data_IF_586568367874
#
_entry.id   IF_586568367874
#
_cell.length_a   1.000
_cell.length_b   1.000
_cell.length_c   1.000
_cell.angle_alpha   90.00
_cell.angle_beta   90.00
_cell.angle_gamma   90.00
#
_symmetry.space_group_name_H-M   'P 1'
#
loop_
_entity.id
_entity.type
_entity.pdbx_description
1 polymer ?
#
# COMPACT_ATOMS: atom_id res chain seq x y z
N UNK A 1 52.86 -52.25 39.32
CA UNK A 1 54.12 -51.94 40.69
C UNK A 1 54.03 -50.79 40.88
N UNK A 2 53.97 -50.04 41.73
CA UNK A 2 53.98 -48.56 42.16
C UNK A 2 53.78 -47.38 42.00
N UNK A 3 52.73 -47.37 42.54
CA UNK A 3 52.88 -46.68 43.64
C UNK A 3 53.61 -45.19 43.99
N UNK A 4 52.76 -44.04 44.09
CA UNK A 4 53.52 -42.72 44.96
C UNK A 4 52.65 -41.73 44.53
N UNK A 5 51.74 -40.85 45.64
CA UNK A 5 51.74 -39.53 45.74
C UNK A 5 50.99 -38.58 45.02
N UNK A 6 50.02 -38.38 45.32
CA UNK A 6 48.95 -37.23 45.65
C UNK A 6 50.33 -35.72 45.91
N UNK A 7 50.31 -35.05 45.42
CA UNK A 7 50.51 -33.43 45.56
C UNK A 7 49.21 -32.79 45.36
N UNK A 8 48.34 -32.11 45.29
CA UNK A 8 47.06 -30.91 45.62
C UNK A 8 48.22 -29.94 46.27
N UNK A 9 48.51 -28.70 45.56
CA UNK A 9 47.94 -27.62 46.50
C UNK A 9 47.25 -26.96 46.00
N UNK A 10 46.37 -26.01 46.56
CA UNK A 10 45.40 -24.89 46.79
C UNK A 10 44.10 -25.24 46.17
N UNK A 11 43.48 -26.33 46.79
CA UNK A 11 41.97 -25.71 46.88
C UNK A 11 41.52 -23.95 46.55
N UNK A 12 41.08 -23.50 45.79
CA UNK A 12 40.15 -22.72 45.35
C UNK A 12 38.49 -22.69 46.05
N UNK A 13 37.62 -22.15 46.60
CA UNK A 13 36.80 -22.48 47.23
C UNK A 13 35.89 -22.29 46.28
N UNK A 14 34.50 -23.43 45.93
CA UNK A 14 33.75 -23.15 44.34
C UNK A 14 32.36 -22.22 44.42
N UNK A 15 33.03 -21.32 45.41
CA UNK A 15 31.92 -20.27 45.49
C UNK A 15 31.69 -18.89 44.79
N UNK A 16 33.23 -18.93 44.23
CA UNK A 16 32.89 -17.19 43.33
C UNK A 16 32.71 -17.61 41.85
N UNK A 17 32.79 -18.74 41.29
CA UNK A 17 32.48 -18.78 39.88
C UNK A 17 30.81 -18.81 39.53
N UNK A 18 29.98 -18.24 40.25
CA UNK A 18 28.81 -18.04 40.04
C UNK A 18 28.09 -16.49 39.52
N UNK A 19 29.19 -15.55 39.70
CA UNK A 19 29.06 -14.30 39.34
C UNK A 19 29.18 -13.56 38.23
N UNK A 20 29.96 -13.83 37.27
CA UNK A 20 30.74 -13.91 36.27
C UNK A 20 29.99 -14.04 34.93
N UNK A 21 28.77 -15.12 35.37
CA UNK A 21 27.99 -15.52 34.02
C UNK A 21 26.85 -14.23 33.46
N UNK A 22 26.36 -13.63 34.51
CA UNK A 22 25.48 -12.31 34.76
C UNK A 22 25.28 -11.29 34.68
N UNK A 23 27.20 -10.91 34.61
CA UNK A 23 27.65 -9.79 33.80
C UNK A 23 27.96 -9.34 32.36
N UNK A 24 28.24 -10.64 31.92
CA UNK A 24 29.15 -10.47 30.32
C UNK A 24 27.16 -10.27 29.63
N UNK A 25 26.27 -9.84 29.76
CA UNK A 25 24.96 -9.92 29.04
C UNK A 25 24.58 -8.58 29.39
N UNK A 26 24.76 -7.99 29.95
CA UNK A 26 24.45 -6.47 30.24
C UNK A 26 25.93 -5.42 29.22
N UNK A 27 26.72 -5.96 28.75
CA UNK A 27 27.85 -5.07 28.52
C UNK A 27 27.97 -5.25 26.88
N UNK A 28 27.16 -4.90 25.77
CA UNK A 28 27.11 -4.42 24.67
C UNK A 28 26.75 -5.08 23.70
N UNK A 29 26.57 -6.72 23.61
CA UNK A 29 25.93 -7.78 23.04
C UNK A 29 24.93 -7.93 22.88
N UNK A 30 23.74 -6.87 22.48
CA UNK A 30 22.34 -6.63 22.04
C UNK A 30 22.45 -8.09 21.00
N UNK A 31 21.37 -8.82 21.10
CA UNK A 31 20.59 -9.69 19.33
C UNK A 31 20.22 -8.31 18.47
N UNK A 32 21.24 -8.14 17.97
CA UNK A 32 21.27 -7.16 16.44
C UNK A 32 20.40 -8.27 15.65
N UNK A 33 19.16 -7.70 15.30
CA UNK A 33 18.54 -8.61 14.52
C UNK A 33 19.15 -7.92 12.84
N UNK A 34 19.55 -9.25 12.40
CA UNK A 34 20.49 -8.14 11.29
C UNK A 34 19.57 -8.08 10.28
N UNK A 35 19.76 -6.67 10.09
CA UNK A 35 19.07 -6.04 8.93
C UNK A 35 19.29 -7.08 8.23
N UNK A 36 17.74 -6.85 7.16
CA UNK A 36 17.72 -7.42 5.70
C UNK A 36 18.12 -6.81 4.73
N UNK A 37 19.59 -6.72 4.01
CA UNK A 37 20.17 -5.46 3.33
C UNK A 37 19.11 -5.74 2.45
N UNK A 38 18.31 -4.52 2.70
CA UNK A 38 17.19 -4.35 1.25
C UNK A 38 18.06 -4.57 -0.21
N UNK A 39 17.57 -5.01 -1.39
CA UNK A 39 18.22 -5.46 -2.42
C UNK A 39 18.18 -4.37 -2.99
N UNK A 40 19.89 -3.73 -3.71
CA UNK A 40 20.19 -2.69 -4.02
C UNK A 40 19.43 -2.91 -5.68
N UNK A 41 18.75 -1.56 -6.13
CA UNK A 41 18.48 -1.43 -7.31
C UNK A 41 19.27 -0.43 -8.16
N UNK A 42 19.69 -0.71 -9.34
CA UNK A 42 20.39 -0.61 -10.40
C UNK A 42 19.57 0.27 -11.61
N UNK A 43 19.49 1.72 -11.87
CA UNK A 43 18.63 1.91 -12.69
C UNK A 43 20.00 2.33 -13.88
N UNK A 44 19.40 2.12 -15.10
CA UNK A 44 20.63 3.10 -16.47
C UNK A 44 19.31 3.54 -17.25
N UNK A 45 20.06 5.02 -17.44
CA UNK A 45 19.71 6.13 -17.93
C UNK A 45 19.84 5.92 -19.53
N UNK A 46 20.48 5.08 -20.04
CA UNK A 46 20.35 4.88 -21.21
C UNK A 46 20.06 3.73 -22.05
N UNK A 47 19.07 3.16 -21.17
CA UNK A 47 17.92 2.18 -21.57
C UNK A 47 16.34 2.75 -21.53
N UNK A 48 15.68 2.89 -22.51
CA UNK A 48 14.42 3.40 -22.42
C UNK A 48 13.42 2.52 -22.78
N UNK A 49 12.31 2.72 -22.40
CA UNK A 49 11.39 1.79 -22.41
C UNK A 49 10.41 2.71 -23.14
N UNK A 50 9.04 1.95 -23.88
CA UNK A 50 7.32 2.71 -24.08
C UNK A 50 7.45 3.81 -22.82
N UNK A 51 6.44 4.67 -23.47
CA UNK A 51 6.07 6.13 -22.91
C UNK A 51 4.90 5.66 -21.73
N UNK A 52 5.23 5.99 -20.70
CA UNK A 52 4.09 5.31 -19.85
C UNK A 52 3.21 6.92 -19.97
N UNK A 53 1.77 6.22 -20.49
CA UNK A 53 0.72 7.14 -20.91
C UNK A 53 0.10 7.59 -19.37
N UNK A 54 0.16 6.94 -18.77
CA UNK A 54 -0.57 7.41 -17.06
C UNK A 54 -1.31 6.01 -16.48
N UNK A 55 -2.04 6.44 -15.84
CA UNK A 55 -2.95 5.69 -14.78
C UNK A 55 -3.92 6.11 -14.14
N UNK A 56 -5.33 5.67 -13.53
CA UNK A 56 -6.66 6.80 -13.62
C UNK A 56 -7.88 5.35 -13.05
N UNK A 57 -8.71 5.90 -12.76
CA UNK A 57 -9.95 5.29 -12.57
C UNK A 57 -11.30 5.34 -13.95
N UNK A 58 -11.98 4.19 -13.38
CA UNK A 58 -13.16 4.01 -13.75
C UNK A 58 -13.92 5.06 -13.21
N UNK A 59 -14.92 5.42 -14.36
CA UNK A 59 -15.98 6.48 -13.96
C UNK A 59 -17.21 5.39 -13.41
N UNK A 60 -17.33 4.27 -13.67
CA UNK A 60 -18.66 3.45 -13.89
C UNK A 60 -19.44 3.93 -12.42
N UNK A 61 -20.28 4.44 -12.48
CA UNK A 61 -21.68 4.74 -11.25
C UNK A 61 -21.31 5.20 -10.30
N UNK A 62 -20.18 5.09 -9.65
CA UNK A 62 -19.96 6.31 -8.49
C UNK A 62 -19.64 7.24 -9.11
N UNK A 63 -19.07 8.07 -10.00
CA UNK A 63 -19.04 9.05 -10.39
C UNK A 63 -20.78 9.91 -10.45
N UNK A 64 -21.33 9.08 -11.21
CA UNK A 64 -22.93 9.37 -10.75
C UNK A 64 -23.17 9.86 -9.62
N UNK A 65 -22.51 8.91 -8.29
CA UNK A 65 -23.49 9.07 -7.03
C UNK A 65 -22.74 10.85 -6.95
N UNK A 66 -21.35 10.86 -7.37
CA UNK A 66 -20.55 12.08 -7.02
C UNK A 66 -21.02 13.27 -7.62
N UNK A 67 -21.38 13.28 -8.60
CA UNK A 67 -22.12 14.03 -9.05
C UNK A 67 -23.67 14.74 -8.76
N UNK A 68 -24.33 13.96 -7.91
CA UNK A 68 -25.36 14.63 -7.07
C UNK A 68 -25.46 14.99 -5.37
N UNK A 69 -23.75 14.56 -5.27
CA UNK A 69 -23.39 15.42 -4.12
C UNK A 69 -23.42 17.23 -3.91
N UNK A 70 -22.86 17.80 -2.76
CA UNK A 70 -22.99 19.02 -3.02
C UNK A 70 -21.69 19.03 -3.33
N UNK A 71 -21.60 20.91 -4.22
CA UNK A 71 -20.44 20.88 -5.03
C UNK A 71 -19.28 21.17 -3.91
N UNK A 72 -19.54 21.58 -2.36
CA UNK A 72 -18.40 21.37 -2.08
C UNK A 72 -17.91 19.83 -1.82
N UNK A 73 -18.68 19.45 -1.50
CA UNK A 73 -18.04 17.78 -1.33
C UNK A 73 -17.44 16.78 -2.56
N UNK A 74 -18.09 17.05 -3.46
CA UNK A 74 -17.85 16.67 -5.11
C UNK A 74 -16.23 17.37 -5.79
N UNK A 75 -16.25 18.90 -5.40
CA UNK A 75 -14.85 19.30 -5.39
C UNK A 75 -14.03 19.52 -4.90
N UNK A 76 -14.46 18.65 -3.40
CA UNK A 76 -13.20 18.34 -2.95
C UNK A 76 -12.48 16.89 -3.28
N UNK A 77 -13.50 16.05 -3.71
CA UNK A 77 -13.38 14.46 -3.94
C UNK A 77 -12.53 14.84 -5.39
N UNK A 78 -12.96 15.29 -5.89
CA UNK A 78 -12.36 15.59 -7.52
C UNK A 78 -11.04 16.15 -7.58
N UNK A 79 -11.05 17.29 -6.72
CA UNK A 79 -9.25 17.76 -5.82
C UNK A 79 -8.19 16.29 -5.29
N UNK A 80 -9.18 15.39 -4.76
CA UNK A 80 -8.49 14.13 -4.01
C UNK A 80 -7.56 13.49 -5.40
N UNK A 81 -8.44 13.52 -6.22
CA UNK A 81 -8.44 12.33 -7.54
C UNK A 81 -7.51 12.50 -8.15
N UNK A 82 -7.85 14.27 -8.70
CA UNK A 82 -7.04 14.60 -10.14
C UNK A 82 -6.34 15.28 -9.57
N UNK A 83 -6.16 15.95 -8.84
CA UNK A 83 -4.73 17.36 -8.84
C UNK A 83 -3.56 16.32 -8.27
N UNK A 84 -2.92 17.07 -9.29
CA UNK A 84 -1.35 16.08 -9.08
C UNK A 84 -0.59 16.81 -7.86
N UNK A 85 -0.93 17.88 -7.20
CA UNK A 85 -0.24 18.53 -6.17
C UNK A 85 -0.45 18.24 -5.10
N UNK A 86 -2.04 17.84 -4.75
CA UNK A 86 -2.60 17.45 -3.67
C UNK A 86 -3.38 15.94 -3.48
N UNK A 87 -3.77 15.55 -4.51
CA UNK A 87 -4.33 14.88 -4.72
C UNK A 87 -3.48 13.21 -5.70
N UNK A 88 -3.96 12.16 -6.02
CA UNK A 88 -3.73 11.55 -6.32
C UNK A 88 -2.96 11.60 -7.81
N UNK A 89 -3.52 12.62 -8.67
CA UNK A 89 -3.17 13.08 -9.93
C UNK A 89 -3.30 11.86 -11.00
N UNK A 90 -4.50 11.33 -10.88
CA UNK A 90 -4.70 10.39 -12.22
C UNK A 90 -5.21 11.38 -13.37
N UNK A 91 -4.47 10.99 -14.49
CA UNK A 91 -4.42 11.62 -15.96
C UNK A 91 -5.16 10.99 -16.94
N UNK A 92 -5.78 9.44 -16.09
CA UNK A 92 -6.55 8.71 -17.06
C UNK A 92 -8.18 8.35 -16.22
N UNK A 93 -9.55 9.26 -17.09
CA UNK A 93 -10.48 8.82 -16.43
C UNK A 93 -11.26 7.93 -17.97
N UNK A 94 -12.00 7.03 -17.63
CA UNK A 94 -13.24 6.06 -18.12
C UNK A 94 -14.49 6.27 -17.87
N UNK A 95 -15.19 6.88 -19.00
CA UNK A 95 -16.29 7.51 -18.56
C UNK A 95 -17.44 5.90 -18.75
N UNK A 96 -18.41 5.86 -18.08
CA UNK A 96 -19.25 4.81 -19.01
C UNK A 96 -20.85 5.75 -19.82
N UNK A 97 -20.64 4.78 -20.89
CA UNK A 97 -21.83 5.80 -21.53
C UNK A 97 -23.07 4.63 -21.20
N UNK A 98 -23.65 5.22 -20.56
CA UNK A 98 -24.99 4.31 -19.98
C UNK A 98 -26.09 3.87 -21.54
N UNK A 99 -26.59 2.65 -20.98
CA UNK A 99 -27.82 2.05 -21.39
C UNK A 99 -29.19 2.57 -21.06
N UNK A 100 -29.37 3.40 -20.21
CA UNK A 100 -30.59 3.54 -19.48
C UNK A 100 -31.29 2.73 -19.20
N UNK A 101 -32.85 3.21 -18.51
CA UNK A 101 -33.43 2.09 -18.21
C UNK A 101 -34.70 2.18 -19.13
N UNK A 102 -35.58 0.82 -19.51
CA UNK A 102 -36.86 0.86 -20.09
C UNK A 102 -37.83 2.22 -19.27
N UNK A 103 -38.39 3.17 -20.12
CA UNK A 103 -39.44 4.25 -19.25
C UNK A 103 -40.41 3.70 -18.75
N UNK A 104 -40.61 2.74 -18.68
CA UNK A 104 -41.79 1.92 -17.89
C UNK A 104 -41.21 1.44 -16.68
N UNK A 105 -39.94 0.76 -16.51
CA UNK A 105 -39.81 0.83 -15.31
C UNK A 105 -38.80 1.17 -13.92
N UNK A 106 -38.51 0.81 -13.06
CA UNK A 106 -37.33 1.79 -12.40
C UNK A 106 -36.68 1.02 -10.91
N UNK A 107 -36.31 -0.11 -11.78
CA UNK A 107 -35.34 -1.22 -11.25
C UNK A 107 -33.90 -1.01 -10.75
N UNK A 108 -33.89 -0.19 -11.41
CA UNK A 108 -31.71 0.26 -11.37
C UNK A 108 -31.44 1.04 -10.41
N UNK A 109 -30.50 0.23 -9.49
CA UNK A 109 -30.20 1.15 -8.66
C UNK A 109 -29.59 2.10 -9.01
N UNK A 110 -30.00 3.36 -8.37
CA UNK A 110 -29.24 4.48 -8.25
C UNK A 110 -28.49 5.02 -8.73
N UNK A 111 -27.51 4.50 -8.51
CA UNK A 111 -25.73 4.31 -9.12
C UNK A 111 -25.34 4.47 -10.31
N UNK A 112 -26.59 3.27 -11.01
CA UNK A 112 -26.02 2.73 -12.39
C UNK A 112 -27.45 3.78 -13.56
N UNK A 113 -28.39 4.10 -12.68
CA UNK A 113 -29.41 4.37 -13.34
C UNK A 113 -28.66 5.76 -14.53
N UNK A 114 -27.98 5.86 -14.97
CA UNK A 114 -27.05 6.52 -15.95
C UNK A 114 -28.01 6.52 -17.27
N UNK A 115 -28.42 7.93 -17.86
CA UNK A 115 -28.99 8.21 -18.83
C UNK A 115 -28.60 7.44 -20.31
N UNK A 116 -29.60 6.69 -20.96
CA UNK A 116 -29.06 6.85 -22.03
C UNK A 116 -28.52 7.55 -22.99
N UNK A 117 -27.48 7.18 -24.10
CA UNK A 117 -27.26 8.84 -24.64
C UNK A 117 -28.22 8.67 -26.16
N UNK A 118 -29.24 8.03 -25.80
CA UNK A 118 -30.32 7.63 -26.84
C UNK A 118 -31.78 7.88 -25.94
N UNK A 119 -31.77 8.43 -25.47
CA UNK A 119 -32.88 8.34 -24.57
C UNK A 119 -34.56 8.52 -25.29
N UNK A 120 -34.34 9.19 -26.48
CA UNK A 120 -35.56 8.68 -27.10
C UNK A 120 -35.42 8.14 -28.50
N UNK A 121 -35.68 7.73 -29.67
CA UNK A 121 -35.53 7.19 -30.90
C UNK A 121 -34.73 8.95 -31.42
N UNK A 122 -33.44 8.46 -31.78
CA UNK A 122 -33.11 9.73 -33.00
C UNK A 122 -32.92 11.19 -32.14
N UNK A 123 -33.05 10.99 -30.80
CA UNK A 123 -32.68 12.34 -29.75
C UNK A 123 -31.34 12.23 -29.10
N UNK A 124 -30.33 12.73 -29.69
CA UNK A 124 -29.32 12.42 -28.72
C UNK A 124 -28.88 13.72 -27.62
N UNK A 125 -28.59 12.49 -26.67
CA UNK A 125 -27.97 14.00 -25.56
C UNK A 125 -26.22 13.94 -24.80
N UNK A 126 -25.91 15.11 -25.87
CA UNK A 126 -24.62 15.47 -25.60
C UNK A 126 -24.15 16.38 -24.81
#
# INVERSE_FOLDING_TARGET
MSSLIDRNPHAMPRRELLLAAVAAALSGGGLRAAASAGAAVHIDPHVSYPVFEGWGVSLAWWAHVVGGLRREVSHKLVQKVFDPAIGLGFNIARYNIGGGENPKYHFMQSRAAIPGFMPRPQQWDW
#
